data_IF_430494280498
#
_entry.id   IF_430494280498
#
_cell.length_a   1.000
_cell.length_b   1.000
_cell.length_c   1.000
_cell.angle_alpha   90.00
_cell.angle_beta   90.00
_cell.angle_gamma   90.00
#
_symmetry.space_group_name_H-M   'P 1'
#
loop_
_entity.id
_entity.type
_entity.pdbx_description
1 polymer ?
#
# COMPACT_ATOMS: atom_id res chain seq x y z
N UNK A 1 17.35 12.42 -23.50
CA UNK A 1 17.27 12.26 -22.03
C UNK A 1 16.24 11.60 -21.50
N UNK A 2 16.51 10.91 -20.08
CA UNK A 2 15.02 10.49 -19.55
C UNK A 2 14.44 11.00 -18.61
N UNK A 3 13.34 10.61 -18.93
CA UNK A 3 12.72 11.38 -18.32
C UNK A 3 11.85 10.31 -17.04
N UNK A 4 12.09 11.69 -15.97
CA UNK A 4 11.96 10.44 -14.05
C UNK A 4 10.14 9.81 -14.46
N UNK A 5 10.12 8.48 -14.29
CA UNK A 5 8.46 8.15 -14.19
C UNK A 5 8.02 9.49 -13.35
N UNK A 6 6.60 9.62 -13.21
CA UNK A 6 5.56 10.16 -12.66
C UNK A 6 5.70 9.16 -11.80
N UNK A 7 6.12 8.62 -11.19
CA UNK A 7 5.88 7.72 -9.66
C UNK A 7 5.73 8.27 -8.23
N UNK A 8 4.90 8.59 -7.53
CA UNK A 8 4.79 9.22 -6.56
C UNK A 8 5.08 8.23 -5.08
N UNK A 9 5.08 7.14 -5.53
CA UNK A 9 5.49 5.79 -4.55
C UNK A 9 6.15 5.08 -5.44
N UNK A 10 6.81 4.15 -4.02
CA UNK A 10 7.71 3.04 -5.04
C UNK A 10 6.91 1.57 -4.23
N UNK A 11 5.43 1.47 -3.29
CA UNK A 11 4.89 0.83 -2.77
C UNK A 11 4.26 0.19 -3.18
N UNK A 12 3.34 0.77 -4.21
CA UNK A 12 2.15 0.40 -4.75
C UNK A 12 1.97 -0.86 -5.23
N UNK A 13 3.26 -1.53 -6.19
CA UNK A 13 2.15 -2.95 -6.47
C UNK A 13 2.64 -3.59 -5.49
N UNK A 14 3.37 -3.85 -4.32
CA UNK A 14 3.50 -4.83 -3.52
C UNK A 14 2.23 -4.10 -2.47
N UNK A 15 1.79 -3.22 -2.58
CA UNK A 15 0.35 -3.02 -1.20
C UNK A 15 -0.30 -4.21 -2.02
N UNK A 16 -0.92 -4.03 -3.40
CA UNK A 16 -1.76 -5.14 -4.45
C UNK A 16 -1.26 -6.32 -3.98
N UNK A 17 -0.41 -6.53 -4.04
CA UNK A 17 0.28 -7.95 -4.44
C UNK A 17 -0.30 -8.52 -2.51
N UNK A 18 0.14 -7.74 -1.67
CA UNK A 18 -0.14 -8.17 -0.23
C UNK A 18 -1.58 -8.32 -0.33
N UNK A 19 -2.27 -7.68 -0.54
CA UNK A 19 -3.62 -7.73 -0.81
C UNK A 19 -4.15 -8.78 -1.50
N UNK A 20 -3.77 -9.45 -2.35
CA UNK A 20 -3.95 -10.54 -3.42
C UNK A 20 -3.34 -11.94 -2.48
N UNK A 21 -2.83 -11.98 -1.53
CA UNK A 21 -2.15 -13.39 -0.69
C UNK A 21 -2.99 -13.58 0.22
N UNK A 22 -4.13 -12.71 0.66
CA UNK A 22 -5.38 -13.01 1.36
C UNK A 22 -6.16 -14.25 1.05
N UNK A 23 -6.48 -15.18 1.85
CA UNK A 23 -7.79 -15.89 1.33
C UNK A 23 -9.11 -15.42 1.87
N UNK A 24 -10.56 -15.15 1.55
CA UNK A 24 -10.00 -14.39 -0.36
C UNK A 24 -9.18 -13.11 0.23
N UNK A 25 -8.86 -12.76 -1.58
CA UNK A 25 -8.07 -11.14 -1.29
C UNK A 25 -9.01 -10.32 -1.00
N UNK A 26 -7.51 -9.42 0.15
CA UNK A 26 -8.47 -8.64 0.51
C UNK A 26 -8.86 -7.34 -0.76
N UNK A 27 -10.16 -6.65 -0.59
CA UNK A 27 -10.36 -5.90 -1.15
C UNK A 27 -9.82 -4.09 -0.83
N UNK A 28 -9.79 -3.62 -1.76
CA UNK A 28 -9.49 -2.24 -1.66
C UNK A 28 -10.26 -1.73 -0.23
N UNK A 29 -11.60 -2.03 -0.22
CA UNK A 29 -12.78 -1.14 0.62
C UNK A 29 -12.27 -1.87 2.29
N UNK A 30 -12.30 -3.01 2.01
CA UNK A 30 -11.31 -3.71 3.05
C UNK A 30 -10.61 -3.17 3.67
N UNK A 31 -9.69 -2.73 2.82
CA UNK A 31 -8.47 -2.59 3.53
C UNK A 31 -8.31 -1.24 4.22
N UNK A 32 -9.70 -0.74 3.27
CA UNK A 32 -9.61 0.77 4.04
C UNK A 32 -10.10 0.75 5.13
N UNK A 33 -11.25 0.26 5.66
CA UNK A 33 -11.68 -0.40 7.10
C UNK A 33 -11.03 -0.71 7.66
N UNK A 34 -9.87 -1.85 7.58
CA UNK A 34 -9.03 -2.30 8.22
C UNK A 34 -7.78 -0.53 8.98
N UNK A 35 -7.58 0.05 8.06
CA UNK A 35 -6.81 1.56 8.27
C UNK A 35 -7.27 2.53 8.71
N UNK A 36 -9.12 2.41 8.95
CA UNK A 36 -9.76 3.52 9.64
C UNK A 36 -9.35 3.18 10.93
N UNK A 37 -9.55 1.69 11.42
CA UNK A 37 -9.41 0.83 12.40
C UNK A 37 -7.83 1.70 13.62
N UNK A 38 -7.12 1.83 12.37
CA UNK A 38 -5.48 2.33 13.18
C UNK A 38 -5.58 3.87 13.23
N UNK A 39 -6.85 4.35 13.04
CA UNK A 39 -6.98 5.72 13.03
C UNK A 39 -6.07 6.53 11.33
N UNK A 40 -6.13 5.83 10.38
CA UNK A 40 -5.43 6.18 9.01
C UNK A 40 -6.70 5.83 7.95
N UNK A 41 -6.78 7.38 7.61
CA UNK A 41 -8.12 7.67 6.60
C UNK A 41 -7.72 7.79 5.01
N UNK A 42 -7.75 6.49 4.58
CA UNK A 42 -7.66 6.28 3.27
C UNK A 42 -8.27 5.55 2.39
N UNK A 43 -9.56 6.06 2.21
CA UNK A 43 -10.33 5.73 1.52
C UNK A 43 -10.21 4.72 0.16
N UNK A 44 -10.87 3.95 -0.68
CA UNK A 44 -10.38 2.93 -1.40
C UNK A 44 -10.10 4.27 -2.50
N UNK A 45 -10.44 5.30 -2.90
CA UNK A 45 -9.62 6.14 -4.34
C UNK A 45 -8.07 6.29 -3.84
N UNK A 46 -7.88 6.13 -2.36
CA UNK A 46 -6.89 7.22 -2.09
C UNK A 46 -5.98 5.83 -2.76
N UNK A 47 -6.60 4.41 -2.12
CA UNK A 47 -5.48 3.34 -2.25
C UNK A 47 -5.54 2.81 -3.56
N UNK A 48 -6.42 3.44 -4.50
CA UNK A 48 -5.96 2.89 -5.91
C UNK A 48 -5.01 3.53 -6.51
N UNK A 49 -5.10 4.91 -6.17
CA UNK A 49 -4.28 5.68 -6.46
C UNK A 49 -2.42 5.28 -5.65
N UNK A 50 -2.94 4.64 -4.53
CA UNK A 50 -1.47 4.57 -4.10
C UNK A 50 -1.02 3.11 -4.96
N UNK A 51 -1.59 2.47 -5.80
CA UNK A 51 -1.43 1.20 -5.91
C UNK A 51 -0.81 0.91 -7.40
N UNK A 52 -2.24 2.34 -7.90
CA UNK A 52 -0.68 2.82 -9.07
C UNK A 52 -0.19 3.76 -9.11
N UNK A 53 0.73 4.12 -8.23
CA UNK A 53 1.85 4.64 -7.69
C UNK A 53 1.50 6.69 -8.42
N UNK A 54 0.30 7.17 -7.98
CA UNK A 54 -0.20 7.76 -8.39
C UNK A 54 -0.56 8.86 -7.01
N UNK A 55 -0.26 8.58 -6.40
CA UNK A 55 -0.56 8.94 -4.58
C UNK A 55 0.77 9.03 -3.83
N UNK A 56 1.36 10.04 -3.00
CA UNK A 56 2.37 9.58 -2.24
C UNK A 56 1.84 9.13 -0.85
N UNK A 57 2.67 8.44 0.07
CA UNK A 57 2.58 7.42 0.95
C UNK A 57 3.12 8.30 2.20
N UNK A 58 2.57 8.72 3.07
CA UNK A 58 3.42 9.21 3.94
C UNK A 58 4.14 7.92 4.97
N UNK A 59 4.67 8.38 6.00
CA UNK A 59 5.89 7.13 6.88
C UNK A 59 4.71 6.75 7.32
N UNK A 60 3.58 7.18 8.31
CA UNK A 60 3.05 6.52 9.54
C UNK A 60 1.76 6.10 8.39
N UNK A 61 1.61 5.67 6.95
CA UNK A 61 0.28 5.23 6.34
C UNK A 61 0.74 3.99 6.20
N UNK A 62 2.66 4.14 5.62
CA UNK A 62 3.40 3.20 5.15
C UNK A 62 3.43 2.27 6.15
N UNK A 63 3.79 2.69 7.45
CA UNK A 63 3.66 1.56 8.70
C UNK A 63 2.45 1.06 8.97
N UNK A 64 1.39 1.56 8.66
CA UNK A 64 -0.12 0.96 8.70
C UNK A 64 0.06 -0.29 7.89
N UNK A 65 0.54 0.12 6.62
CA UNK A 65 -0.17 -0.66 5.53
C UNK A 65 0.42 -1.81 6.06
N UNK A 66 1.83 -2.03 6.49
CA UNK A 66 2.47 -2.76 6.81
C UNK A 66 1.90 -3.90 7.44
N UNK A 67 1.39 -3.31 8.93
CA UNK A 67 0.61 -3.80 9.82
C UNK A 67 -0.24 -4.75 9.68
N UNK A 68 -1.49 -3.92 9.20
CA UNK A 68 -2.01 -4.48 8.18
C UNK A 68 -2.40 -5.61 7.21
N UNK A 69 -1.21 -5.07 6.47
CA UNK A 69 -0.73 -6.59 5.74
C UNK A 69 -0.39 -7.77 5.86
N UNK A 70 -0.24 -7.42 6.80
CA UNK A 70 0.91 -8.39 8.11
C UNK A 70 2.03 -8.79 6.74
N UNK A 71 3.21 -7.51 6.25
CA UNK A 71 4.48 -7.81 5.88
C UNK A 71 5.37 -6.55 6.11
N UNK A 72 6.45 -6.83 6.16
CA UNK A 72 7.68 -5.97 6.33
C UNK A 72 7.62 -4.39 5.95
N UNK A 73 7.99 -3.31 6.50
CA UNK A 73 7.69 -2.14 5.68
C UNK A 73 8.83 -2.52 4.60
N UNK A 74 9.71 -3.19 5.29
CA UNK A 74 10.85 -3.40 4.31
C UNK A 74 10.44 -4.05 2.78
N UNK A 75 10.03 -5.07 3.24
CA UNK A 75 9.37 -5.55 1.64
C UNK A 75 8.25 -4.52 1.02
N UNK A 76 7.96 -3.89 1.44
CA UNK A 76 7.10 -2.84 1.07
C UNK A 76 7.99 -1.61 -0.15
N UNK A 77 8.81 -2.24 0.69
CA UNK A 77 9.96 -0.38 -0.14
C UNK A 77 10.96 -1.32 -0.97
N UNK A 78 10.42 -2.47 -0.94
CA UNK A 78 11.66 -3.56 -2.20
C UNK A 78 12.48 -4.67 -1.94
N UNK A 79 12.45 -5.10 -0.75
CA UNK A 79 13.28 -5.91 -0.49
C UNK A 79 12.92 -7.22 -0.36
N UNK A 80 13.59 -8.42 -0.80
CA UNK A 80 13.00 -9.43 -1.05
C UNK A 80 12.10 -10.19 -0.14
N UNK A 81 12.89 -10.30 1.12
CA UNK A 81 12.12 -11.01 1.89
C UNK A 81 10.80 -9.83 2.73
N UNK A 82 9.86 -11.24 2.69
CA UNK A 82 8.72 -10.53 3.06
C UNK A 82 8.67 -10.31 5.05
#
# INVERSE_FOLDING_TARGET
MTKKPARKNIVGRRVAEARATFEPALTQDALSGKLARLGIQLDRAAIAKIENNHRRVLDFELKALAEVLGVEVNWLLGDEKK
#
